data_IF_464178560278
#
_entry.id   IF_464178560278
#
_cell.length_a   1.000
_cell.length_b   1.000
_cell.length_c   1.000
_cell.angle_alpha   90.00
_cell.angle_beta   90.00
_cell.angle_gamma   90.00
#
_symmetry.space_group_name_H-M   'P 1'
#
loop_
_entity.id
_entity.type
_entity.pdbx_description
1 polymer ?
#
# COMPACT_ATOMS: atom_id res chain seq x y z
N UNK A 1 5.92 5.88 18.24
CA UNK A 1 5.27 6.33 16.96
C UNK A 1 5.69 5.57 16.11
N UNK A 2 4.77 4.85 15.24
CA UNK A 2 5.06 3.58 14.10
C UNK A 2 5.99 4.35 13.20
N UNK A 3 7.02 3.10 12.56
CA UNK A 3 8.12 3.45 11.58
C UNK A 3 7.61 2.95 10.52
N UNK A 4 8.08 3.65 9.20
CA UNK A 4 7.62 2.96 7.89
C UNK A 4 8.77 2.62 7.35
N UNK A 5 8.91 1.23 6.49
CA UNK A 5 9.50 0.96 5.88
C UNK A 5 9.05 0.90 4.55
N UNK A 6 9.75 1.63 3.22
CA UNK A 6 8.68 1.21 2.24
C UNK A 6 9.96 0.36 1.19
N UNK A 7 9.28 -0.52 0.50
CA UNK A 7 9.64 -1.55 -0.53
C UNK A 7 9.43 -1.41 -2.10
N UNK A 8 10.56 -0.59 -2.74
CA UNK A 8 10.09 -0.29 -4.18
C UNK A 8 11.10 -0.63 -5.34
N UNK A 9 10.93 -1.45 -6.06
CA UNK A 9 11.70 -2.17 -6.91
C UNK A 9 12.35 -1.54 -8.19
N UNK A 10 13.56 -1.90 -8.50
CA UNK A 10 14.71 -1.49 -9.82
C UNK A 10 14.80 -2.17 -10.77
N UNK A 11 14.81 -1.75 -12.34
CA UNK A 11 15.20 -2.81 -13.12
C UNK A 11 14.44 -3.79 -14.06
N UNK A 12 14.14 -4.24 -12.97
CA UNK A 12 12.54 -5.37 -13.41
C UNK A 12 11.68 -5.92 -12.71
N UNK A 13 10.49 -6.34 -13.09
CA UNK A 13 9.31 -6.78 -12.20
C UNK A 13 9.82 -8.54 -11.73
N UNK A 14 8.96 -8.84 -11.05
CA UNK A 14 9.33 -10.15 -10.52
C UNK A 14 10.54 -10.51 -9.97
N UNK A 15 11.44 -9.53 -9.59
CA UNK A 15 12.73 -9.82 -8.94
C UNK A 15 12.22 -10.46 -7.43
N UNK A 16 10.94 -10.53 -7.21
CA UNK A 16 10.49 -11.40 -5.52
C UNK A 16 10.50 -10.32 -4.29
N UNK A 17 10.17 -8.89 -5.09
CA UNK A 17 9.56 -7.44 -3.61
C UNK A 17 8.63 -8.42 -2.53
N UNK A 18 7.62 -8.87 -2.96
CA UNK A 18 6.55 -9.39 -2.33
C UNK A 18 7.24 -10.39 -1.21
N UNK A 19 8.11 -11.28 -1.62
CA UNK A 19 8.70 -12.34 -0.50
C UNK A 19 9.65 -11.75 0.63
N UNK A 20 10.31 -10.71 -0.51
CA UNK A 20 11.35 -10.27 0.58
C UNK A 20 10.52 -9.27 1.56
N UNK A 21 9.91 -8.63 1.35
CA UNK A 21 8.91 -7.78 2.00
C UNK A 21 8.41 -8.53 3.18
N UNK A 22 8.01 -9.53 3.10
CA UNK A 22 7.29 -10.94 3.75
C UNK A 22 8.50 -11.57 4.95
N UNK A 23 9.36 -11.65 3.92
CA UNK A 23 10.13 -11.94 4.96
C UNK A 23 11.22 -11.26 5.87
N UNK A 24 11.60 -9.33 6.22
CA UNK A 24 11.58 -8.85 6.49
C UNK A 24 10.62 -8.45 7.98
N UNK A 25 9.66 -8.15 7.32
CA UNK A 25 7.75 -8.86 8.00
C UNK A 25 8.18 -9.58 9.17
N UNK A 26 8.71 -10.82 9.06
CA UNK A 26 8.24 -11.92 10.10
C UNK A 26 10.14 -11.89 10.71
N UNK A 27 11.11 -11.47 10.04
CA UNK A 27 12.41 -11.33 10.74
C UNK A 27 11.92 -9.95 12.21
N UNK A 28 11.24 -9.39 11.49
CA UNK A 28 10.71 -8.12 13.10
C UNK A 28 10.11 -8.36 14.04
N UNK A 29 8.87 -9.33 13.46
CA UNK A 29 8.23 -9.85 14.43
C UNK A 29 8.91 -10.77 15.58
N UNK A 30 9.46 -11.83 14.69
CA UNK A 30 10.63 -12.60 15.72
C UNK A 30 11.45 -11.72 16.42
N UNK A 31 11.74 -10.57 16.42
CA UNK A 31 12.42 -9.78 17.05
C UNK A 31 11.52 -8.91 18.27
N UNK A 32 10.21 -9.15 18.24
CA UNK A 32 9.12 -9.17 19.29
C UNK A 32 8.56 -7.63 18.89
N UNK A 33 8.55 -6.91 17.45
CA UNK A 33 8.05 -5.97 16.86
C UNK A 33 6.40 -6.28 16.06
N UNK A 34 5.40 -5.34 16.59
CA UNK A 34 3.95 -5.25 15.57
C UNK A 34 4.53 -4.80 14.15
N UNK A 35 4.40 -6.03 13.41
CA UNK A 35 4.55 -5.54 12.13
C UNK A 35 2.93 -5.55 11.65
N UNK A 36 2.59 -4.31 10.68
CA UNK A 36 1.66 -4.04 9.90
C UNK A 36 2.12 -4.28 8.14
N UNK A 37 1.59 -5.19 7.29
CA UNK A 37 2.06 -5.02 5.78
C UNK A 37 1.00 -4.41 4.96
N UNK A 38 1.20 -3.59 3.69
CA UNK A 38 0.58 -3.03 2.85
C UNK A 38 0.89 -3.08 1.57
N UNK A 39 0.25 -3.76 0.25
CA UNK A 39 0.58 -3.68 -1.22
C UNK A 39 -0.12 -2.36 -1.85
N UNK A 40 0.58 -1.80 -2.43
CA UNK A 40 0.13 -0.45 -3.04
C UNK A 40 0.19 -0.91 -5.02
N UNK A 41 -1.03 -1.52 -5.60
CA UNK A 41 -0.61 -1.88 -6.93
C UNK A 41 -0.87 -0.73 -7.70
N UNK A 42 -0.23 -0.56 -9.00
CA UNK A 42 -0.50 0.48 -9.93
C UNK A 42 -0.93 0.53 -11.02
N UNK A 43 -1.84 -0.80 -11.22
CA UNK A 43 -2.82 -1.07 -11.93
C UNK A 43 -3.88 -0.26 -11.61
N UNK A 44 -4.75 -0.39 -12.72
CA UNK A 44 -5.91 0.95 -12.65
C UNK A 44 -7.72 0.04 -12.27
N UNK A 45 -6.95 -1.22 -12.55
CA UNK A 45 -8.54 -2.24 -11.80
C UNK A 45 -8.71 -1.55 -10.43
N UNK A 46 -9.76 -1.70 -9.72
CA UNK A 46 -10.12 -1.44 -8.98
C UNK A 46 -10.10 -2.49 -7.92
N UNK A 47 -9.95 -3.50 -7.79
CA UNK A 47 -9.96 -4.94 -7.50
C UNK A 47 -9.83 -5.87 -8.52
N UNK A 48 -8.83 -6.98 -8.15
CA UNK A 48 -8.35 -7.74 -9.04
C UNK A 48 -9.23 -8.90 -9.38
N UNK A 49 -11.05 -8.60 -8.93
CA UNK A 49 -11.47 -9.84 -9.43
C UNK A 49 -11.96 -9.62 -11.01
N UNK A 50 -11.68 -8.63 -11.64
CA UNK A 50 -12.06 -8.39 -13.01
C UNK A 50 -10.74 -8.75 -13.74
N UNK A 51 -10.06 -9.35 -13.34
CA UNK A 51 -8.52 -9.91 -13.81
C UNK A 51 -8.72 -11.20 -14.04
N UNK A 52 -8.11 -11.57 -15.40
CA UNK A 52 -7.80 -13.30 -15.60
C UNK A 52 -6.86 -13.89 -15.04
N UNK A 53 -7.10 -15.10 -14.08
CA UNK A 53 -6.30 -15.54 -13.04
C UNK A 53 -5.36 -16.62 -13.30
N UNK A 54 -5.52 -16.78 -14.50
CA UNK A 54 -4.82 -17.45 -15.40
C UNK A 54 -3.49 -16.75 -15.85
N UNK A 55 -3.32 -15.17 -16.24
CA UNK A 55 -2.76 -14.35 -16.69
C UNK A 55 -1.73 -13.33 -15.48
N UNK A 56 -2.89 -13.22 -14.56
CA UNK A 56 -1.87 -12.74 -13.90
C UNK A 56 -1.59 -13.00 -12.64
N UNK A 57 -2.30 -14.21 -11.55
CA UNK A 57 -2.33 -14.79 -10.95
C UNK A 57 -3.31 -15.04 -9.83
N UNK A 58 -3.47 -15.39 -8.75
CA UNK A 58 -5.18 -15.92 -7.98
C UNK A 58 -5.35 -14.36 -7.45
N UNK A 59 -6.41 -14.29 -7.12
CA UNK A 59 -7.08 -13.68 -6.34
C UNK A 59 -7.37 -14.22 -4.80
N UNK A 60 -6.79 -12.87 -4.58
CA UNK A 60 -6.41 -13.47 -2.70
C UNK A 60 -7.84 -13.06 -2.18
N UNK A 61 -8.17 -14.03 -1.11
CA UNK A 61 -9.25 -13.25 -0.48
C UNK A 61 -9.07 -13.17 1.11
N UNK A 62 -9.40 -11.87 1.47
CA UNK A 62 -9.44 -11.95 3.35
C UNK A 62 -10.49 -12.23 4.03
N UNK A 63 -10.28 -12.14 5.52
CA UNK A 63 -11.36 -12.77 6.64
C UNK A 63 -12.60 -11.53 6.38
N UNK A 64 -11.89 -10.58 6.07
CA UNK A 64 -13.54 -9.34 5.79
C UNK A 64 -13.41 -9.63 4.67
N UNK A 65 -13.47 -10.53 3.66
CA UNK A 65 -14.26 -10.69 2.40
C UNK A 65 -13.36 -9.75 1.33
N UNK A 66 -12.70 -9.42 1.32
CA UNK A 66 -12.27 -8.19 0.32
C UNK A 66 -11.12 -9.14 -0.39
N UNK A 67 -11.55 -8.44 -1.56
CA UNK A 67 -10.58 -9.45 -3.16
C UNK A 67 -9.52 -8.43 -3.32
N UNK A 68 -8.06 -9.10 -3.48
CA UNK A 68 -6.59 -8.75 -2.84
C UNK A 68 -5.69 -9.45 -4.27
N UNK A 69 -4.65 -8.51 -4.03
CA UNK A 69 -3.82 -9.25 -4.97
C UNK A 69 -3.10 -10.03 -4.00
N UNK A 70 -1.89 -11.17 -4.88
CA UNK A 70 -1.90 -12.11 -4.60
C UNK A 70 -0.85 -12.40 -3.19
N UNK A 71 0.22 -11.17 -3.07
CA UNK A 71 1.03 -10.78 -2.36
C UNK A 71 0.58 -10.61 -0.80
N UNK A 72 -0.79 -10.44 -0.70
CA UNK A 72 -1.33 -10.70 -0.02
C UNK A 72 -1.40 -11.88 0.70
N UNK A 73 -1.38 -12.77 0.54
CA UNK A 73 -0.84 -14.56 0.89
C UNK A 73 0.31 -14.81 1.04
N UNK A 74 1.16 -13.97 0.69
CA UNK A 74 2.68 -13.84 1.28
C UNK A 74 2.78 -13.26 2.42
N UNK A 75 2.40 -12.27 2.72
CA UNK A 75 2.06 -11.28 3.98
C UNK A 75 1.71 -12.88 4.85
N UNK A 76 1.06 -13.08 4.80
CA UNK A 76 0.14 -13.76 5.78
C UNK A 76 0.51 -15.09 6.04
N UNK A 77 1.22 -15.71 5.15
CA UNK A 77 2.05 -16.86 5.17
C UNK A 77 3.10 -16.40 5.78
N UNK A 78 3.90 -15.79 6.39
CA UNK A 78 5.28 -14.96 6.59
C UNK A 78 4.78 -14.40 7.72
N UNK A 79 4.41 -13.77 7.96
CA UNK A 79 3.75 -12.49 9.55
C UNK A 79 2.62 -13.24 10.37
N UNK A 80 2.58 -12.46 11.31
CA UNK A 80 1.22 -12.96 12.50
C UNK A 80 0.19 -11.75 11.94
N UNK A 81 0.45 -10.69 10.73
CA UNK A 81 0.23 -9.33 10.86
C UNK A 81 -1.16 -9.49 10.25
N UNK A 82 -2.07 -9.24 10.65
CA UNK A 82 -3.85 -8.96 10.93
C UNK A 82 -3.88 -7.91 9.14
N UNK A 83 -4.46 -8.81 8.09
CA UNK A 83 -4.36 -8.32 7.06
C UNK A 83 -6.14 -7.72 6.67
N UNK A 84 -6.56 -6.73 6.19
CA UNK A 84 -8.12 -6.13 6.17
C UNK A 84 -7.66 -5.64 4.63
N UNK A 85 -8.97 -4.80 4.46
CA UNK A 85 -8.90 -4.16 2.76
C UNK A 85 -7.95 -3.07 3.06
N UNK A 86 -7.31 -2.32 3.99
CA UNK A 86 -6.13 -1.48 3.92
C UNK A 86 -4.92 -2.14 4.18
N UNK A 87 -4.77 -2.89 3.51
CA UNK A 87 -3.51 -3.90 3.42
C UNK A 87 -3.63 -3.91 1.89
N UNK A 88 -4.36 -3.41 0.82
CA UNK A 88 -4.17 -3.75 -0.41
C UNK A 88 -4.58 -2.12 -0.78
N UNK A 89 -4.34 -1.36 -1.46
CA UNK A 89 -4.80 -0.46 -2.47
C UNK A 89 -4.20 -0.50 -3.88
N UNK A 90 -4.98 -0.06 -4.80
CA UNK A 90 -4.70 0.06 -5.92
C UNK A 90 -4.43 1.25 -6.88
N UNK A 91 -4.32 1.96 -7.86
CA UNK A 91 -4.31 3.01 -8.47
C UNK A 91 -5.74 3.42 -9.03
N UNK A 92 -6.59 2.30 -9.65
CA UNK A 92 -8.15 2.30 -9.71
C UNK A 92 -8.74 2.81 -8.15
N UNK A 93 -8.41 2.18 -7.05
CA UNK A 93 -9.14 2.33 -5.92
C UNK A 93 -9.09 3.91 -5.35
N UNK A 94 -7.71 4.79 -5.50
CA UNK A 94 -7.61 5.85 -5.22
C UNK A 94 -7.78 7.01 -6.53
N UNK A 95 -7.92 6.60 -7.41
CA UNK A 95 -8.54 7.97 -8.50
C UNK A 95 -10.25 7.70 -8.10
N UNK A 96 -10.22 6.40 -8.34
CA UNK A 96 -12.34 6.66 -8.02
C UNK A 96 -12.42 7.65 -6.75
N UNK A 97 -11.35 7.22 -5.34
CA UNK A 97 -11.84 7.91 -4.29
C UNK A 97 -11.66 9.13 -4.72
N UNK A 98 -10.66 9.86 -4.93
CA UNK A 98 -10.54 11.16 -5.36
C UNK A 98 -11.72 11.90 -6.82
N UNK A 99 -11.78 11.12 -7.72
CA UNK A 99 -13.18 11.31 -8.23
C UNK A 99 -14.49 11.48 -7.29
N UNK A 100 -14.46 10.81 -6.62
CA UNK A 100 -15.94 10.08 -5.82
C UNK A 100 -15.94 11.71 -4.63
N UNK A 101 -14.72 12.06 -4.48
CA UNK A 101 -15.21 13.44 -3.74
C UNK A 101 -15.04 14.81 -4.20
N UNK A 102 -14.31 14.85 -5.66
CA UNK A 102 -14.56 15.58 -6.26
C UNK A 102 -16.21 15.72 -7.15
N UNK A 103 -16.73 15.00 -7.31
CA UNK A 103 -17.65 14.88 -7.44
C UNK A 103 -18.72 15.36 -6.64
N UNK A 104 -18.61 14.56 -4.91
CA UNK A 104 -19.37 15.30 -4.07
C UNK A 104 -19.36 17.00 -3.27
N UNK A 105 -18.26 17.47 -4.49
CA UNK A 105 -17.85 18.95 -4.43
C UNK A 105 -16.91 19.26 -3.37
N UNK A 106 -16.07 18.66 -2.47
CA UNK A 106 -15.25 18.16 -1.16
C UNK A 106 -14.03 19.17 -1.17
N UNK A 107 -13.85 19.12 -2.77
CA UNK A 107 -12.62 20.41 -3.34
C UNK A 107 -12.98 21.68 -3.23
N UNK A 108 -14.56 21.96 -3.12
CA UNK A 108 -14.77 23.35 -3.21
C UNK A 108 -14.71 24.15 -4.50
N UNK A 109 -14.54 23.74 -5.72
CA UNK A 109 -15.05 23.97 -6.81
C UNK A 109 -13.40 24.33 -7.86
N UNK A 110 -12.60 23.61 -7.01
CA UNK A 110 -10.99 23.62 -7.04
C UNK A 110 -10.79 22.82 -8.19
N UNK A 111 -9.64 23.25 -9.08
CA UNK A 111 -9.21 21.97 -9.75
C UNK A 111 -8.70 20.89 -9.36
N UNK A 112 -8.60 19.54 -9.04
CA UNK A 112 -8.33 18.57 -8.94
C UNK A 112 -7.02 18.05 -9.92
N UNK A 113 -5.85 17.20 -9.09
CA UNK A 113 -4.95 17.18 -9.41
C UNK A 113 -3.85 16.22 -8.74
N UNK A 114 -2.98 15.83 -9.48
CA UNK A 114 -2.45 14.70 -9.24
C UNK A 114 -1.73 14.85 -7.92
N UNK A 115 -0.82 16.18 -7.71
CA UNK A 115 -0.26 17.03 -6.81
C UNK A 115 -1.32 17.66 -6.58
N UNK A 116 -1.88 18.05 -5.51
CA UNK A 116 -1.61 16.91 -4.24
C UNK A 116 -2.58 16.58 -4.41
N UNK A 117 -3.77 15.98 -4.67
CA UNK A 117 -4.84 15.42 -4.49
C UNK A 117 -4.71 14.03 -4.24
N UNK A 118 -4.13 13.47 -5.42
CA UNK A 118 -4.01 11.88 -5.49
C UNK A 118 -2.97 11.13 -4.43
N UNK A 119 -1.50 12.20 -4.41
CA UNK A 119 -0.55 12.05 -3.36
C UNK A 119 -0.73 11.90 -2.19
N UNK A 120 -1.62 12.99 -1.89
CA UNK A 120 -2.42 13.07 -0.94
C UNK A 120 -3.39 11.92 -0.07
N UNK A 121 -4.34 11.65 -0.99
CA UNK A 121 -5.07 10.08 -1.18
C UNK A 121 -3.98 8.80 -0.56
N UNK A 122 -2.64 9.18 -1.45
CA UNK A 122 -1.98 7.68 -1.27
C UNK A 122 -1.27 8.21 0.27
N UNK A 123 -0.90 8.92 1.04
CA UNK A 123 -0.35 9.30 2.08
C UNK A 123 -1.40 8.87 3.18
N UNK A 124 -3.13 9.33 2.62
CA UNK A 124 -4.22 9.13 4.00
C UNK A 124 -4.14 7.45 3.51
N UNK A 125 -3.96 6.45 2.94
CA UNK A 125 -3.90 5.21 2.83
C UNK A 125 -2.51 4.74 3.22
N UNK A 126 -1.67 5.18 3.23
CA UNK A 126 -0.39 4.72 4.02
C UNK A 126 -1.07 5.13 5.94
N UNK A 127 -1.24 6.15 5.85
CA UNK A 127 -1.63 6.49 7.58
C UNK A 127 -2.30 5.19 8.20
N UNK A 128 -3.25 4.94 7.20
CA UNK A 128 -4.32 3.77 7.90
C UNK A 128 -4.10 2.86 8.62
N UNK A 129 -3.21 2.02 8.16
CA UNK A 129 -2.65 1.71 9.19
C UNK A 129 -1.43 1.46 10.03
N UNK A 130 -0.99 2.71 10.38
CA UNK A 130 -0.74 3.20 11.57
C UNK A 130 -1.58 3.70 12.28
N UNK A 131 -3.01 3.46 12.35
CA UNK A 131 -4.20 3.76 13.14
C UNK A 131 -3.84 2.17 14.29
N UNK A 132 -4.04 2.76 15.41
CA UNK A 132 -4.48 1.49 16.57
C UNK A 132 -5.42 1.25 15.93
N UNK A 133 -5.67 -0.16 15.95
CA UNK A 133 -6.77 -1.56 16.19
C UNK A 133 -6.76 -2.19 17.57
N UNK A 134 -8.00 -1.59 17.90
CA UNK A 134 -8.35 -2.66 19.47
C UNK A 134 -7.02 -1.79 20.29
N UNK A 135 -6.82 -0.58 20.33
CA UNK A 135 -5.68 -0.11 21.25
C UNK A 135 -4.23 -0.53 20.98
N UNK A 136 -3.86 -0.87 19.85
CA UNK A 136 -2.13 -1.43 19.86
C UNK A 136 -2.42 -0.67 18.31
N UNK A 137 -1.18 0.34 18.41
CA UNK A 137 -0.75 0.64 17.22
C UNK A 137 0.64 -0.20 17.05
N UNK A 138 1.09 -0.46 15.52
CA UNK A 138 2.00 -1.15 15.02
C UNK A 138 3.37 -0.28 15.17
N UNK A 139 4.43 -1.23 15.52
CA UNK A 139 5.67 -0.52 15.65
C UNK A 139 6.16 0.12 14.41
N UNK A 140 6.03 -1.00 13.68
CA UNK A 140 6.49 -1.17 11.91
C UNK A 140 4.81 -1.18 11.16
N UNK A 141 5.00 -0.63 9.96
CA UNK A 141 4.41 -0.67 8.36
C UNK A 141 5.31 -0.65 7.61
N UNK A 142 5.42 -2.20 7.04
CA UNK A 142 5.74 -2.22 5.81
C UNK A 142 4.98 -1.85 4.54
N UNK A 143 5.03 -1.11 3.56
CA UNK A 143 4.51 -0.64 2.56
C UNK A 143 5.18 -1.01 0.94
N UNK A 144 4.76 -2.17 0.29
CA UNK A 144 5.34 -2.53 -1.37
C UNK A 144 4.53 -1.54 -2.04
N UNK A 145 5.58 -0.76 -3.01
CA UNK A 145 5.14 -0.57 -3.96
C UNK A 145 5.89 -1.21 -4.89
N UNK A 146 4.41 -1.54 -6.08
CA UNK A 146 4.51 -2.42 -7.07
C UNK A 146 4.95 -1.51 -8.30
N UNK A 147 5.18 -2.14 -9.14
CA UNK A 147 6.01 -2.10 -10.40
C UNK A 147 7.26 -1.58 -10.31
N UNK A 148 7.99 -1.10 -11.18
CA UNK A 148 9.72 -0.85 -11.00
C UNK A 148 9.98 0.87 -11.29
N UNK A 149 10.43 1.18 -10.51
CA UNK A 149 10.79 2.53 -10.61
C UNK A 149 11.00 2.81 -11.46
N UNK A 150 10.75 4.08 -12.19
CA UNK A 150 11.04 4.85 -13.66
C UNK A 150 9.90 4.58 -14.45
N UNK A 151 8.86 3.59 -14.01
CA UNK A 151 7.80 3.60 -14.98
C UNK A 151 7.05 4.74 -14.48
N UNK A 152 5.72 5.06 -15.30
CA UNK A 152 5.06 6.02 -15.56
C UNK A 152 3.77 5.61 -14.20
N UNK A 153 3.72 4.67 -13.72
CA UNK A 153 2.83 4.28 -13.62
C UNK A 153 2.83 4.21 -11.79
N UNK A 154 4.32 4.11 -11.20
CA UNK A 154 4.83 4.52 -9.85
C UNK A 154 4.92 5.67 -9.71
N UNK A 155 4.88 6.23 -10.18
CA UNK A 155 5.04 7.89 -10.21
C UNK A 155 4.73 8.87 -9.28
N UNK A 156 2.92 8.82 -9.34
CA UNK A 156 1.92 8.92 -7.98
C UNK A 156 2.59 8.66 -6.69
N UNK A 157 2.69 7.16 -6.65
CA UNK A 157 3.32 6.45 -5.26
C UNK A 157 4.38 6.72 -4.89
N UNK A 158 5.56 7.18 -5.96
CA UNK A 158 7.08 7.53 -5.48
C UNK A 158 7.30 8.96 -5.01
N UNK A 159 5.99 10.22 -5.73
CA UNK A 159 6.10 11.57 -4.92
C UNK A 159 5.40 11.32 -3.76
N UNK A 160 3.96 10.48 -3.36
CA UNK A 160 3.52 10.42 -1.71
C UNK A 160 4.56 9.60 -1.10
N UNK A 161 5.34 8.63 -1.46
CA UNK A 161 6.06 8.15 -0.01
C UNK A 161 7.35 9.01 0.11
N UNK A 162 7.77 9.98 -0.93
CA UNK A 162 8.35 11.43 -1.11
C UNK A 162 8.45 12.14 0.15
N UNK A 163 6.59 12.68 0.01
CA UNK A 163 6.29 13.50 0.57
C UNK A 163 5.95 13.38 2.37
N UNK A 164 5.23 11.86 2.08
CA UNK A 164 5.37 11.15 3.54
C UNK A 164 6.81 11.15 4.09
N UNK A 165 7.89 10.72 3.83
CA UNK A 165 9.47 11.06 4.49
C UNK A 165 9.37 12.06 5.33
N UNK A 166 9.37 13.66 4.64
CA UNK A 166 9.17 14.80 4.65
C UNK A 166 8.34 15.10 5.81
N UNK A 167 7.39 14.90 5.87
CA UNK A 167 6.29 14.96 6.96
C UNK A 167 6.53 14.34 8.44
N UNK A 168 7.14 13.07 8.34
CA UNK A 168 6.94 12.07 9.09
C UNK A 168 8.43 12.24 9.40
N UNK A 169 9.35 12.85 8.95
CA UNK A 169 10.70 12.81 9.62
C UNK A 169 11.57 11.68 9.25
N UNK A 170 13.01 11.70 8.28
CA UNK A 170 13.61 10.91 8.58
C UNK A 170 13.82 9.77 9.12
N UNK A 171 14.02 10.07 10.78
CA UNK A 171 14.27 8.96 11.30
C UNK A 171 12.86 7.95 11.75
N UNK A 172 11.69 8.28 11.01
CA UNK A 172 10.57 7.43 11.26
C UNK A 172 10.25 6.34 9.76
N UNK A 173 10.98 7.01 8.80
CA UNK A 173 10.74 6.22 7.46
C UNK A 173 11.96 5.72 7.10
N UNK A 174 12.10 4.63 6.43
CA UNK A 174 12.98 3.55 5.81
C UNK A 174 12.43 3.67 4.36
#
# INVERSE_FOLDING_TARGET
MTKHIFVTGGVVSSLGKGLTSASIGMVLERRGLRVRMQKLDPYINVDPGTMSPYQHGEVFVLDDGSETDLDLGHYERFTNSPLTRDSNYTTGQIYLSVINKERKGEFLGKTVQVIPHVTNEIQSVIGRLAVPNQGEAPDVVITEIGGTVGDIESLPFLEAIRQFALQAGKENVL
#
